data_IF_762467009011
#
_entry.id   IF_762467009011
#
_cell.length_a   1.000
_cell.length_b   1.000
_cell.length_c   1.000
_cell.angle_alpha   90.00
_cell.angle_beta   90.00
_cell.angle_gamma   90.00
#
_symmetry.space_group_name_H-M   'P 1'
#
loop_
_entity.id
_entity.type
_entity.pdbx_description
1 polymer ?
#
# COMPACT_ATOMS: atom_id res chain seq x y z
N UNK A 1 8.28 -8.43 -58.86
CA UNK A 1 7.88 -7.94 -57.73
C UNK A 1 6.99 -8.55 -56.84
N UNK A 2 6.21 -9.36 -56.88
CA UNK A 2 4.54 -10.17 -56.59
C UNK A 2 5.34 -10.88 -55.21
N UNK A 3 6.17 -11.97 -55.42
CA UNK A 3 6.79 -12.31 -54.48
C UNK A 3 7.35 -11.86 -52.76
N UNK A 4 8.16 -10.74 -53.45
CA UNK A 4 8.57 -9.89 -52.26
C UNK A 4 7.80 -9.39 -51.63
N UNK A 5 6.97 -8.92 -52.42
CA UNK A 5 5.55 -8.25 -52.00
C UNK A 5 4.75 -9.27 -50.67
N UNK A 6 4.87 -10.32 -50.92
CA UNK A 6 4.10 -11.46 -50.30
C UNK A 6 4.69 -11.81 -49.20
N UNK A 7 5.92 -11.75 -49.22
CA UNK A 7 6.86 -12.03 -48.22
C UNK A 7 7.03 -10.98 -47.23
N UNK A 8 6.94 -9.90 -47.39
CA UNK A 8 6.99 -8.55 -46.08
C UNK A 8 5.63 -8.62 -45.80
N UNK A 9 4.39 -8.74 -46.50
CA UNK A 9 3.00 -9.14 -45.86
C UNK A 9 3.42 -10.47 -44.62
N UNK A 10 3.93 -11.27 -45.20
CA UNK A 10 4.22 -12.35 -44.35
C UNK A 10 4.65 -12.15 -42.98
N UNK A 11 5.85 -11.65 -43.25
CA UNK A 11 6.38 -11.11 -41.98
C UNK A 11 5.59 -9.74 -41.17
N UNK A 12 4.97 -8.75 -41.76
CA UNK A 12 4.59 -8.14 -40.73
C UNK A 12 3.38 -8.84 -40.06
N UNK A 13 2.88 -9.56 -40.29
CA UNK A 13 1.42 -10.70 -39.51
C UNK A 13 2.43 -11.60 -38.47
N UNK A 14 3.32 -12.16 -38.78
CA UNK A 14 4.21 -12.90 -37.99
C UNK A 14 4.77 -11.65 -36.83
N UNK A 15 5.27 -10.67 -37.24
CA UNK A 15 5.80 -10.06 -36.50
C UNK A 15 4.76 -9.19 -35.18
N UNK A 16 3.57 -8.99 -35.92
CA UNK A 16 2.42 -8.42 -34.88
C UNK A 16 1.86 -9.76 -33.86
N UNK A 17 1.83 -10.69 -34.36
CA UNK A 17 1.58 -11.87 -33.94
C UNK A 17 2.61 -11.90 -32.08
N UNK A 18 3.90 -11.79 -32.87
CA UNK A 18 4.92 -11.74 -31.75
C UNK A 18 4.61 -10.81 -30.65
N UNK A 19 4.48 -9.70 -31.00
CA UNK A 19 4.46 -8.38 -30.12
C UNK A 19 3.38 -8.48 -29.09
N UNK A 20 2.24 -9.68 -28.59
CA UNK A 20 1.25 -9.48 -28.22
C UNK A 20 1.11 -10.65 -26.49
N UNK A 21 2.43 -11.20 -26.95
CA UNK A 21 3.15 -12.02 -25.62
C UNK A 21 4.01 -11.23 -25.17
N UNK A 22 4.22 -10.20 -25.54
CA UNK A 22 5.75 -9.43 -24.63
C UNK A 22 5.42 -8.34 -23.73
N UNK A 23 4.02 -8.16 -23.85
CA UNK A 23 2.91 -6.75 -23.25
C UNK A 23 3.03 -7.29 -21.54
N UNK A 24 3.69 -7.88 -21.60
CA UNK A 24 4.33 -7.43 -19.89
C UNK A 24 4.67 -6.02 -19.78
N UNK A 25 3.70 -5.06 -19.91
CA UNK A 25 3.43 -3.54 -19.52
C UNK A 25 3.98 -3.31 -18.56
N UNK A 26 5.09 -2.56 -18.21
CA UNK A 26 5.94 -2.42 -16.76
C UNK A 26 4.93 -2.55 -15.57
N UNK A 27 4.97 -3.23 -14.65
CA UNK A 27 4.17 -3.63 -13.84
C UNK A 27 5.45 -3.05 -12.85
N UNK A 28 5.65 -1.96 -13.25
CA UNK A 28 6.58 -0.94 -11.54
C UNK A 28 5.20 -0.59 -10.62
N UNK A 29 4.32 -0.83 -10.97
CA UNK A 29 2.85 0.17 -9.88
C UNK A 29 2.20 -0.91 -9.34
N UNK A 30 2.26 -2.32 -9.96
CA UNK A 30 1.31 -2.95 -9.52
C UNK A 30 1.39 -3.70 -8.03
N UNK A 31 2.59 -3.07 -7.22
CA UNK A 31 2.04 -3.56 -6.03
C UNK A 31 1.82 -1.70 -4.99
N UNK A 32 1.47 -0.95 -5.86
CA UNK A 32 0.92 0.38 -4.81
C UNK A 32 -0.30 0.13 -5.18
N UNK A 33 -0.57 0.49 -6.59
CA UNK A 33 -2.29 0.79 -6.78
C UNK A 33 -3.48 -0.40 -6.56
N UNK A 34 -2.60 -1.39 -5.86
CA UNK A 34 -3.80 -2.68 -5.83
C UNK A 34 -4.10 -3.40 -4.17
N UNK A 35 -2.96 -2.48 -3.40
CA UNK A 35 -2.97 -3.56 -2.07
C UNK A 35 -4.47 -2.98 -1.54
N UNK A 36 -5.04 -3.47 -0.84
CA UNK A 36 -5.54 -3.41 0.17
C UNK A 36 -4.92 -2.50 1.63
N UNK A 37 -5.23 -1.37 2.03
CA UNK A 37 -4.81 -0.10 3.22
C UNK A 37 -5.50 -0.34 3.79
N UNK A 38 -5.18 -0.15 5.46
CA UNK A 38 -6.22 0.17 6.33
C UNK A 38 -5.64 1.52 6.57
N UNK A 39 -6.68 2.69 6.82
CA UNK A 39 -6.77 3.91 7.44
C UNK A 39 -6.98 4.03 8.79
N UNK A 40 -6.17 4.57 9.69
CA UNK A 40 -6.08 5.00 10.89
C UNK A 40 -6.20 5.78 11.40
N UNK A 41 -7.18 6.63 12.33
CA UNK A 41 -7.56 8.03 12.84
C UNK A 41 -7.17 8.01 14.23
N UNK A 42 -6.37 8.46 15.11
CA UNK A 42 -6.09 8.77 16.47
C UNK A 42 -7.22 9.53 17.02
N UNK A 43 -8.19 9.12 18.42
CA UNK A 43 -9.04 9.56 18.82
C UNK A 43 -8.95 9.81 20.15
N UNK A 44 -9.25 11.03 21.25
CA UNK A 44 -9.29 10.67 22.45
C UNK A 44 -10.80 10.45 22.80
N UNK A 45 -10.93 9.81 23.60
CA UNK A 45 -12.72 10.28 24.47
C UNK A 45 -12.46 10.31 25.73
N UNK A 46 -12.93 11.72 25.99
CA UNK A 46 -13.51 12.44 27.31
C UNK A 46 -14.79 11.59 28.02
N UNK A 47 -14.22 10.72 29.11
CA UNK A 47 -15.34 10.16 29.76
C UNK A 47 -15.83 11.19 30.94
N UNK A 48 -15.53 12.13 31.01
CA UNK A 48 -15.70 12.97 32.28
C UNK A 48 -16.92 14.39 31.80
N UNK A 49 -17.01 14.20 30.98
CA UNK A 49 -18.36 15.00 29.86
C UNK A 49 -19.42 13.83 29.75
N UNK A 50 -20.84 14.47 29.67
CA UNK A 50 -21.89 14.10 29.22
C UNK A 50 -23.19 15.00 28.51
N UNK A 51 -22.75 14.45 27.38
CA UNK A 51 -22.23 13.33 26.66
C UNK A 51 -20.78 13.32 26.15
N UNK A 52 -20.29 11.45 26.45
CA UNK A 52 -18.83 11.52 25.89
C UNK A 52 -17.97 12.56 24.69
N UNK A 53 -17.19 13.59 24.97
CA UNK A 53 -16.73 14.41 23.86
C UNK A 53 -15.31 13.57 22.61
N UNK A 54 -16.01 13.49 21.64
CA UNK A 54 -14.83 12.85 21.27
C UNK A 54 -14.04 13.45 20.09
N UNK A 55 -12.95 13.60 20.63
CA UNK A 55 -12.06 14.78 19.78
C UNK A 55 -10.60 13.95 19.15
N UNK A 56 -10.35 14.97 17.84
CA UNK A 56 -8.82 14.44 17.30
C UNK A 56 -7.52 14.45 17.95
N UNK A 57 -7.05 12.88 18.02
CA UNK A 57 -6.11 13.33 18.70
C UNK A 57 -4.63 12.99 17.83
N UNK A 58 -3.51 13.07 18.77
CA UNK A 58 -2.35 12.70 18.04
C UNK A 58 -1.02 12.74 18.86
N UNK A 59 -0.57 11.43 18.64
CA UNK A 59 0.79 10.62 19.54
C UNK A 59 2.33 11.56 19.28
N UNK A 60 2.57 11.51 20.61
CA UNK A 60 3.97 12.27 19.91
C UNK A 60 4.97 11.39 19.26
N UNK A 61 5.11 9.90 19.46
CA UNK A 61 5.56 9.11 18.81
C UNK A 61 5.51 7.86 18.11
N UNK A 62 5.21 7.46 16.92
CA UNK A 62 4.46 6.07 17.04
C UNK A 62 5.61 5.18 15.65
N UNK A 63 5.84 3.72 16.57
CA UNK A 63 6.25 3.05 15.79
C UNK A 63 5.48 1.72 15.59
N UNK A 64 6.05 1.66 14.22
CA UNK A 64 4.58 0.65 13.96
C UNK A 64 5.96 -0.93 13.23
N UNK A 65 5.59 -2.25 13.34
CA UNK A 65 6.28 -2.95 12.81
C UNK A 65 4.93 -4.22 12.39
N UNK A 66 5.51 -4.66 11.15
CA UNK A 66 4.52 -5.73 11.20
C UNK A 66 4.84 -7.06 11.70
N UNK A 67 4.22 -7.61 12.54
CA UNK A 67 4.11 -9.39 12.70
C UNK A 67 4.40 -10.31 12.23
N UNK A 68 5.84 -11.13 12.18
CA UNK A 68 6.15 -12.05 11.32
C UNK A 68 7.06 -11.84 10.01
N UNK A 69 7.38 -10.46 9.81
CA UNK A 69 8.33 -9.94 8.90
C UNK A 69 9.64 -8.94 9.92
N UNK A 70 10.69 -8.96 9.19
CA UNK A 70 11.50 -7.94 9.69
C UNK A 70 11.34 -6.50 8.92
N UNK A 71 9.53 -5.86 8.71
CA UNK A 71 9.58 -4.65 8.33
C UNK A 71 9.01 -4.09 9.08
N UNK A 72 9.27 -2.56 9.22
CA UNK A 72 9.49 -1.58 10.10
C UNK A 72 8.80 -0.58 9.58
N UNK A 73 7.31 -0.44 9.33
CA UNK A 73 6.20 0.41 9.01
C UNK A 73 6.46 1.70 8.95
N UNK A 74 6.54 1.85 10.09
CA UNK A 74 7.19 3.53 10.80
C UNK A 74 8.06 4.08 12.00
N UNK A 75 8.82 4.38 11.88
CA UNK A 75 9.95 4.44 12.93
C UNK A 75 10.03 5.46 13.47
N UNK A 76 9.50 5.18 14.91
CA UNK A 76 9.81 6.67 15.55
C UNK A 76 9.00 8.09 14.96
N UNK A 77 7.55 7.69 14.39
CA UNK A 77 7.27 8.80 13.52
C UNK A 77 6.69 9.88 14.75
N UNK A 78 7.17 11.21 14.62
CA UNK A 78 6.30 12.31 15.39
C UNK A 78 5.36 13.04 15.07
N UNK A 79 4.28 13.37 15.95
CA UNK A 79 3.49 13.80 15.84
C UNK A 79 1.71 13.45 14.76
N UNK A 80 1.91 12.06 15.11
CA UNK A 80 0.91 11.50 14.02
C UNK A 80 -0.52 11.90 14.62
N UNK A 81 -1.32 11.77 13.78
CA UNK A 81 -2.94 11.40 13.72
C UNK A 81 -3.78 11.26 12.72
N UNK A 82 -2.91 10.38 11.44
CA UNK A 82 -3.00 9.51 10.74
C UNK A 82 -2.60 8.58 10.12
N UNK A 83 -2.70 7.42 10.10
CA UNK A 83 -1.35 6.61 9.48
C UNK A 83 -2.22 5.45 8.55
N UNK A 84 -1.67 4.86 7.34
CA UNK A 84 -2.04 3.97 6.08
C UNK A 84 -0.65 2.81 6.41
N UNK A 85 -1.92 1.82 6.53
CA UNK A 85 -1.15 0.36 7.18
C UNK A 85 -0.90 -0.40 5.32
N UNK A 86 -0.34 -0.78 5.36
CA UNK A 86 -0.84 -1.86 3.93
C UNK A 86 -0.85 -3.31 4.52
N UNK A 87 -2.03 -4.19 3.95
CA UNK A 87 -2.62 -5.30 4.78
C UNK A 87 -1.45 -6.64 3.86
N UNK A 88 -1.16 -7.50 4.11
CA UNK A 88 -0.66 -8.61 3.25
C UNK A 88 -1.54 -9.36 2.18
N UNK A 89 -0.96 -9.32 1.63
CA UNK A 89 -2.16 -9.95 0.19
C UNK A 89 -1.72 -11.89 -0.14
N UNK A 90 -0.50 -12.08 0.94
CA UNK A 90 -0.03 -13.85 1.40
C UNK A 90 -0.67 -14.63 2.33
N UNK A 91 -1.24 -13.13 3.25
CA UNK A 91 -2.19 -14.29 4.10
C UNK A 91 -3.51 -13.35 4.32
N UNK A 92 -4.35 -14.29 4.76
CA UNK A 92 -5.44 -13.69 5.38
C UNK A 92 -5.65 -12.58 6.44
N UNK A 93 -4.58 -12.48 7.42
CA UNK A 93 -4.26 -11.76 7.98
C UNK A 93 -2.89 -11.27 8.05
N UNK A 94 -3.03 -9.91 9.06
CA UNK A 94 -2.40 -9.31 8.82
C UNK A 94 -2.06 -8.43 10.51
N UNK A 95 -0.74 -8.72 10.86
CA UNK A 95 -0.76 -8.43 12.76
C UNK A 95 0.54 -6.98 12.56
N UNK A 96 -0.12 -5.96 12.82
CA UNK A 96 0.76 -5.04 13.24
C UNK A 96 1.03 -4.60 14.78
N UNK A 97 2.31 -4.39 15.66
CA UNK A 97 2.28 -3.74 16.83
C UNK A 97 2.69 -2.55 16.21
N UNK A 98 2.27 -1.82 17.58
CA UNK A 98 2.24 -0.61 17.49
C UNK A 98 2.65 0.38 18.94
N UNK A 99 3.44 0.67 19.00
CA UNK A 99 4.71 0.81 20.11
C UNK A 99 4.35 2.91 20.31
N UNK A 100 3.73 3.31 20.69
CA UNK A 100 3.67 4.42 21.29
C UNK A 100 3.78 4.69 22.75
N UNK A 101 4.23 6.24 22.87
CA UNK A 101 4.54 7.27 23.92
C UNK A 101 3.09 8.52 23.87
N UNK A 102 2.11 8.42 25.28
CA UNK A 102 1.29 8.94 25.15
C UNK A 102 1.69 10.28 25.81
N UNK A 103 1.13 11.59 24.66
CA UNK A 103 1.26 12.83 25.20
C UNK A 103 1.07 12.82 27.14
N UNK A 104 2.24 12.64 27.91
CA UNK A 104 1.63 12.89 29.36
C UNK A 104 1.90 14.36 29.13
N UNK A 105 0.44 15.31 29.06
CA UNK A 105 0.46 16.78 29.65
C UNK A 105 -0.37 17.05 30.96
#
# INVERSE_FOLDING_TARGET
MKNLIRIFLILLIVGGAISIHSSCSDENDCSLAGRPMMYCTFKSIDKTLVPNVIANDTLDSLTITALGTDSIILNNEKKVHKVMLPLRYTSDSTIFILRYDPVRN
#
